data_IF_255525120215
#
_entry.id   IF_255525120215
#
_cell.length_a   1.000
_cell.length_b   1.000
_cell.length_c   1.000
_cell.angle_alpha   90.00
_cell.angle_beta   90.00
_cell.angle_gamma   90.00
#
_symmetry.space_group_name_H-M   'P 1'
#
loop_
_entity.id
_entity.type
_entity.pdbx_description
1 polymer ?
#
# COMPACT_ATOMS: atom_id res chain seq x y z
N UNK A 1 -1.69 -22.19 -10.01
CA UNK A 1 -2.07 -21.55 -9.37
C UNK A 1 -0.54 -20.95 -7.72
N UNK A 2 -0.39 -20.06 -7.72
CA UNK A 2 0.62 -19.90 -6.68
C UNK A 2 -0.37 -19.36 -5.31
N UNK A 3 -0.47 -19.34 -4.19
CA UNK A 3 -0.55 -18.76 -2.86
C UNK A 3 0.54 -18.45 -2.37
N UNK A 4 0.34 -17.17 -2.02
CA UNK A 4 1.75 -16.21 -0.74
C UNK A 4 0.46 -15.74 0.86
N UNK A 5 0.53 -15.95 1.84
CA UNK A 5 0.17 -15.24 2.53
C UNK A 5 1.14 -14.89 3.51
N UNK A 6 0.57 -13.88 4.46
CA UNK A 6 1.74 -13.09 5.57
C UNK A 6 0.79 -12.69 6.29
N UNK A 7 1.08 -12.09 7.89
CA UNK A 7 0.13 -11.44 9.04
C UNK A 7 1.38 -10.53 8.97
N UNK A 8 0.91 -9.50 9.39
CA UNK A 8 1.61 -8.34 9.97
C UNK A 8 1.27 -7.57 11.87
N UNK A 9 1.44 -7.07 12.35
CA UNK A 9 0.67 -6.58 13.76
C UNK A 9 1.51 -5.52 13.41
N UNK A 10 0.47 -4.08 14.00
CA UNK A 10 0.11 -2.76 13.96
C UNK A 10 0.04 -2.55 16.01
N UNK A 11 0.42 -1.77 16.56
CA UNK A 11 0.80 -1.80 17.46
C UNK A 11 -0.24 -0.63 18.07
N UNK A 12 -1.27 -0.24 16.87
CA UNK A 12 -2.02 0.73 16.94
C UNK A 12 -4.10 -0.26 17.48
N UNK A 13 -4.22 0.57 17.89
CA UNK A 13 -5.83 0.18 17.97
C UNK A 13 -6.44 0.00 16.42
N UNK A 14 -7.50 -0.99 16.60
CA UNK A 14 -8.40 -1.51 15.45
C UNK A 14 -8.91 -0.07 14.43
N UNK A 15 -9.51 0.93 15.62
CA UNK A 15 -10.52 2.17 15.00
C UNK A 15 -9.40 2.77 13.63
N UNK A 16 -8.22 2.81 14.11
CA UNK A 16 -7.11 3.71 14.02
C UNK A 16 -6.62 2.91 12.57
N UNK A 17 -6.31 1.98 12.74
CA UNK A 17 -6.22 1.07 11.52
C UNK A 17 -6.88 0.66 10.44
N UNK A 18 -7.95 0.41 10.57
CA UNK A 18 -9.21 0.57 9.86
C UNK A 18 -9.26 1.73 8.75
N UNK A 19 -8.87 3.38 9.63
CA UNK A 19 -9.24 4.30 9.06
C UNK A 19 -8.16 4.82 8.43
N UNK A 20 -6.96 4.53 8.37
CA UNK A 20 -5.59 4.21 7.91
C UNK A 20 -5.88 3.47 6.42
N UNK A 21 -6.54 2.05 6.36
CA UNK A 21 -6.25 1.34 5.46
C UNK A 21 -7.66 2.17 4.32
N UNK A 22 -8.74 2.68 4.93
CA UNK A 22 -9.25 3.40 3.44
C UNK A 22 -8.66 4.55 3.28
N UNK A 23 -7.92 5.24 3.97
CA UNK A 23 -7.35 6.60 3.42
C UNK A 23 -6.08 6.62 3.14
N UNK A 24 -5.71 5.15 2.30
CA UNK A 24 -4.41 4.45 2.31
C UNK A 24 -3.49 5.52 0.76
N UNK A 25 -4.77 6.20 0.31
CA UNK A 25 -4.39 6.41 -0.99
C UNK A 25 -4.46 7.91 -1.35
N UNK A 26 -3.63 8.84 -1.48
CA UNK A 26 -2.51 8.62 -2.25
C UNK A 26 -1.59 8.52 -0.73
N UNK A 27 -0.61 7.92 -1.27
CA UNK A 27 0.68 7.84 -0.25
C UNK A 27 2.39 7.74 -1.56
N UNK A 28 3.47 7.88 -1.11
CA UNK A 28 4.52 7.73 -1.82
C UNK A 28 4.88 6.32 -2.09
N UNK A 29 4.43 5.40 -1.23
CA UNK A 29 5.02 3.77 -1.25
C UNK A 29 3.96 3.24 -2.63
N UNK A 30 2.61 3.88 -2.22
CA UNK A 30 1.97 3.36 -3.75
C UNK A 30 1.78 4.46 -4.87
N UNK A 31 2.58 4.99 -5.60
CA UNK A 31 2.76 6.41 -6.60
C UNK A 31 1.83 5.81 -7.69
N UNK A 32 1.68 4.26 -8.11
CA UNK A 32 1.29 3.89 -9.01
C UNK A 32 -0.07 3.63 -9.16
N UNK A 33 -0.97 4.06 -7.77
CA UNK A 33 -2.39 4.37 -8.09
C UNK A 33 -2.53 5.82 -8.14
N UNK A 34 -3.58 5.75 -9.56
CA UNK A 34 -3.63 6.68 -9.71
C UNK A 34 -5.08 7.20 -9.75
N UNK A 35 -5.87 6.67 -9.44
CA UNK A 35 -7.32 6.98 -8.42
C UNK A 35 -7.89 6.15 -7.71
N UNK A 36 -8.61 6.09 -6.81
CA UNK A 36 -9.95 5.34 -5.96
C UNK A 36 -10.76 5.99 -5.66
N UNK A 37 -12.05 5.44 -6.17
CA UNK A 37 -13.64 5.85 -6.07
C UNK A 37 -14.29 4.96 -5.42
N UNK A 38 -15.07 5.40 -4.94
CA UNK A 38 -15.82 4.22 -4.33
C UNK A 38 -17.62 4.40 -5.07
N UNK A 39 -17.40 2.91 -5.64
CA UNK A 39 -18.78 3.04 -6.81
C UNK A 39 -20.10 2.88 -6.14
N UNK A 40 -20.10 1.82 -4.61
CA UNK A 40 -21.54 1.68 -3.68
C UNK A 40 -20.75 1.69 -2.33
N UNK A 41 -21.68 1.96 -1.48
CA UNK A 41 -21.33 2.05 -0.04
C UNK A 41 -22.97 1.75 0.68
N UNK A 42 -23.16 0.47 1.39
CA UNK A 42 -24.44 0.21 2.30
C UNK A 42 -24.13 -0.40 3.41
N UNK A 43 -24.97 -0.54 4.27
CA UNK A 43 -25.39 -1.45 5.36
C UNK A 43 -25.77 -2.58 5.28
N UNK A 44 -25.23 -3.80 5.38
CA UNK A 44 -26.02 -5.24 5.95
C UNK A 44 -27.12 -4.54 6.41
N UNK A 45 -27.88 -5.95 6.61
CA UNK A 45 -29.02 -6.01 7.64
C UNK A 45 -28.54 -6.08 9.24
N UNK A 46 -27.16 -7.24 9.11
CA UNK A 46 -26.65 -7.17 10.37
C UNK A 46 -25.98 -6.06 11.13
N UNK A 47 -25.88 -5.19 10.00
CA UNK A 47 -25.09 -3.28 11.01
C UNK A 47 -24.10 -3.31 10.61
N UNK A 48 -23.29 -4.49 9.72
CA UNK A 48 -21.85 -3.89 8.74
C UNK A 48 -22.03 -3.30 7.34
N UNK A 49 -20.75 -2.08 7.59
CA UNK A 49 -20.20 -0.98 6.51
C UNK A 49 -20.00 -2.03 5.10
N UNK A 50 -20.66 -2.45 4.23
CA UNK A 50 -20.35 -2.87 2.52
C UNK A 50 -19.67 -1.31 2.16
N UNK A 51 -18.30 -1.46 1.24
CA UNK A 51 -18.19 -0.49 0.54
C UNK A 51 -17.10 -1.44 -0.78
N UNK A 52 -18.06 -1.29 -2.12
CA UNK A 52 -16.98 -1.17 -3.39
C UNK A 52 -16.36 -0.29 -3.91
N UNK A 53 -15.32 -0.73 -3.96
CA UNK A 53 -13.96 0.98 -4.36
C UNK A 53 -13.45 0.44 -6.15
N UNK A 54 -13.60 1.15 -6.55
CA UNK A 54 -12.51 0.86 -8.17
C UNK A 54 -11.40 1.70 -8.11
N UNK A 55 -10.29 1.26 -8.16
CA UNK A 55 -8.73 1.53 -8.32
C UNK A 55 -8.44 1.40 -9.36
N UNK A 56 -7.78 2.60 -10.28
CA UNK A 56 -6.74 2.49 -10.93
C UNK A 56 -5.62 2.86 -11.27
N UNK A 57 -4.95 1.89 -11.29
CA UNK A 57 -3.29 1.45 -11.29
C UNK A 57 -2.22 1.43 -12.41
N UNK A 58 -1.16 1.76 -12.40
CA UNK A 58 -0.19 1.64 -13.24
C UNK A 58 0.37 0.27 -13.61
N UNK A 59 0.37 -0.30 -14.47
CA UNK A 59 1.69 -1.66 -14.44
C UNK A 59 2.67 -1.60 -15.11
N UNK A 60 3.62 -2.29 -15.02
CA UNK A 60 4.46 -2.40 -16.12
C UNK A 60 4.76 -4.13 -16.07
N UNK A 61 4.96 -4.27 -17.56
CA UNK A 61 4.89 -5.84 -18.27
C UNK A 61 6.02 -6.26 -17.89
N UNK A 62 6.83 -7.35 -17.51
CA UNK A 62 8.18 -7.67 -17.38
C UNK A 62 8.63 -7.74 -18.96
N UNK A 63 10.43 -7.17 -19.07
CA UNK A 63 11.04 -7.37 -20.20
C UNK A 63 11.09 -8.42 -20.84
N UNK A 64 10.97 -9.52 -20.15
CA UNK A 64 10.67 -11.20 -21.16
C UNK A 64 9.36 -11.30 -21.38
N UNK A 65 8.29 -10.43 -21.02
CA UNK A 65 6.96 -10.85 -22.00
C UNK A 65 6.76 -10.38 -23.16
N UNK A 66 6.24 -10.80 -24.56
CA UNK A 66 5.87 -10.47 -25.25
C UNK A 66 5.43 -9.54 -25.71
N UNK A 67 5.95 -8.69 -26.48
CA UNK A 67 5.93 -7.27 -27.28
C UNK A 67 4.22 -7.23 -27.51
N UNK A 68 3.87 -6.39 -27.38
CA UNK A 68 2.19 -6.40 -28.73
C UNK A 68 1.33 -6.84 -27.84
N UNK A 69 0.86 -7.81 -26.38
CA UNK A 69 -0.42 -8.58 -26.30
C UNK A 69 -0.85 -7.25 -25.19
N UNK A 70 -0.22 -6.44 -24.62
CA UNK A 70 -1.35 -5.70 -23.77
C UNK A 70 -0.83 -4.45 -24.39
N UNK A 71 -1.84 -3.72 -24.95
CA UNK A 71 -1.63 -2.22 -25.08
C UNK A 71 -2.26 -1.44 -24.28
N UNK A 72 -2.65 -1.72 -22.78
CA UNK A 72 -2.70 -0.84 -21.97
C UNK A 72 -2.28 -1.21 -20.86
N UNK A 73 -1.09 -0.69 -20.43
CA UNK A 73 -0.29 -0.49 -18.87
C UNK A 73 -1.06 -0.42 -17.48
N UNK A 74 -2.34 0.17 -17.53
CA UNK A 74 -2.96 0.37 -16.87
C UNK A 74 -3.80 -0.77 -16.61
N UNK A 75 -3.99 -0.94 -15.14
CA UNK A 75 -5.07 -1.79 -14.54
C UNK A 75 -6.25 -1.53 -13.63
N UNK A 76 -7.21 -1.68 -14.02
CA UNK A 76 -8.60 -1.63 -13.10
C UNK A 76 -8.77 -2.80 -12.17
N UNK A 77 -8.80 -2.35 -10.95
CA UNK A 77 -8.80 -3.24 -9.52
C UNK A 77 -9.98 -2.71 -9.05
N UNK A 78 -11.27 -3.70 -8.76
CA UNK A 78 -12.24 -4.00 -7.87
C UNK A 78 -11.61 -4.24 -6.65
N UNK A 79 -11.91 -3.55 -5.50
CA UNK A 79 -12.14 -3.96 -4.15
C UNK A 79 -13.73 -3.93 -3.16
N UNK A 80 -13.85 -4.81 -2.52
CA UNK A 80 -14.70 -5.04 -2.10
C UNK A 80 -14.50 -5.47 -0.43
N UNK A 81 -15.00 -4.64 0.42
CA UNK A 81 -14.67 -4.72 1.91
C UNK A 81 -16.16 -4.58 2.75
N UNK A 82 -16.22 -5.34 3.75
CA UNK A 82 -17.23 -5.13 4.71
C UNK A 82 -16.35 -4.83 6.08
N UNK A 83 -16.79 -3.90 6.74
CA UNK A 83 -16.89 -3.73 8.16
C UNK A 83 -17.93 -4.22 9.09
N UNK A 84 -17.02 -4.56 10.37
CA UNK A 84 -18.08 -4.93 11.31
C UNK A 84 -17.41 -4.34 12.36
N UNK A 85 -18.14 -3.14 13.07
CA UNK A 85 -17.47 -2.77 14.16
C UNK A 85 -17.95 -2.92 15.18
N UNK A 86 -18.50 -3.97 15.73
CA UNK A 86 -18.60 -5.28 17.27
C UNK A 86 -17.89 -6.24 16.77
N UNK A 87 -17.62 -6.92 15.98
CA UNK A 87 -16.46 -7.69 16.08
C UNK A 87 -15.31 -7.32 15.82
N UNK A 88 -14.92 -5.97 15.16
CA UNK A 88 -13.81 -5.10 14.51
C UNK A 88 -12.79 -5.68 13.96
N UNK A 89 -13.69 -5.95 12.76
CA UNK A 89 -13.11 -6.65 11.77
C UNK A 89 -13.35 -5.73 10.40
N UNK A 90 -12.46 -5.87 9.45
CA UNK A 90 -12.50 -5.23 8.32
C UNK A 90 -12.22 -6.80 7.46
N UNK A 91 -13.05 -7.04 6.91
CA UNK A 91 -12.63 -8.11 5.63
C UNK A 91 -12.77 -7.24 4.19
N UNK A 92 -11.58 -7.83 3.46
CA UNK A 92 -11.57 -6.90 2.41
C UNK A 92 -11.00 -7.69 1.13
N UNK A 93 -11.50 -8.16 -0.43
CA UNK A 93 -10.75 -8.77 -1.23
C UNK A 93 -10.65 -8.07 -2.48
N UNK A 94 -9.60 -7.99 -2.93
CA UNK A 94 -9.15 -7.02 -4.13
C UNK A 94 -9.10 -8.03 -5.30
N UNK A 95 -9.33 -7.98 -6.81
CA UNK A 95 -9.28 -8.50 -7.80
C UNK A 95 -9.11 -7.62 -9.05
N UNK A 96 -8.39 -7.87 -10.15
CA UNK A 96 -8.14 -7.19 -11.31
C UNK A 96 -9.26 -7.66 -11.99
N UNK A 97 -10.22 -6.52 -12.47
CA UNK A 97 -11.39 -6.73 -13.89
C UNK A 97 -10.46 -7.06 -15.06
N UNK A 98 -9.90 -6.20 -15.54
CA UNK A 98 -8.77 -6.52 -16.84
C UNK A 98 -7.68 -7.40 -16.74
N UNK A 99 -7.37 -7.51 -18.08
CA UNK A 99 -5.77 -8.90 -18.18
C UNK A 99 -5.48 -9.57 -17.25
N UNK A 100 -7.20 -10.35 -17.10
CA UNK A 100 -7.38 -11.74 -16.24
C UNK A 100 -6.58 -12.92 -16.92
N UNK A 101 -6.67 -12.63 -18.37
CA UNK A 101 -6.39 -14.19 -19.17
C UNK A 101 -4.83 -13.86 -19.01
N UNK A 102 -3.80 -12.76 -18.95
CA UNK A 102 -2.58 -13.02 -18.45
C UNK A 102 -2.24 -13.22 -16.91
N UNK A 103 -3.18 -12.91 -16.26
CA UNK A 103 -2.65 -13.07 -14.71
C UNK A 103 -4.01 -12.93 -13.86
N UNK A 104 -4.34 -13.38 -13.46
CA UNK A 104 -5.67 -12.99 -12.42
C UNK A 104 -4.83 -12.79 -11.08
N UNK A 105 -5.25 -11.62 -9.84
CA UNK A 105 -4.23 -11.75 -8.50
C UNK A 105 -5.87 -11.28 -8.27
N UNK A 106 -6.01 -12.40 -6.57
CA UNK A 106 -7.49 -12.06 -5.99
C UNK A 106 -6.41 -12.06 -4.75
N UNK A 107 -6.18 -11.18 -4.03
CA UNK A 107 -5.79 -10.73 -2.76
C UNK A 107 -6.77 -10.44 -1.43
N UNK A 108 -7.16 -11.10 -0.40
CA UNK A 108 -8.11 -11.31 0.62
C UNK A 108 -6.70 -10.47 1.99
N UNK A 109 -7.72 -10.03 2.63
CA UNK A 109 -7.17 -8.90 3.63
C UNK A 109 -7.97 -8.98 4.75
N UNK A 110 -7.70 -9.37 5.94
CA UNK A 110 -8.26 -9.21 7.19
C UNK A 110 -7.85 -8.32 8.01
N UNK A 111 -8.38 -7.72 9.16
CA UNK A 111 -7.75 -6.63 10.15
C UNK A 111 -8.38 -6.62 10.86
N UNK A 112 -7.98 -7.33 11.93
CA UNK A 112 -8.78 -7.76 12.98
C UNK A 112 -8.11 -7.00 15.10
N UNK A 113 -8.88 -6.65 15.78
CA UNK A 113 -8.20 -6.62 16.63
C UNK A 113 -7.07 -7.59 17.10
N UNK A 114 -6.20 -7.27 18.07
CA UNK A 114 -5.30 -8.33 18.26
C UNK A 114 -5.86 -9.12 19.80
N UNK A 115 -5.66 -10.56 20.29
CA UNK A 115 -6.43 -10.66 21.16
C UNK A 115 -6.57 -10.47 22.76
N UNK A 116 -5.10 -9.40 22.83
CA UNK A 116 -4.58 -8.78 24.05
C UNK A 116 -5.91 -7.18 23.86
N UNK A 117 -6.17 -6.71 23.07
CA UNK A 117 -6.62 -5.47 22.71
C UNK A 117 -5.69 -4.02 22.18
N UNK A 118 -4.83 -4.55 22.51
CA UNK A 118 -3.61 -3.70 22.48
C UNK A 118 -2.87 -2.95 20.88
N UNK A 119 -3.58 -3.91 19.93
CA UNK A 119 -2.77 -3.78 18.54
C UNK A 119 -4.00 -4.21 17.43
N UNK A 120 -3.38 -4.58 16.54
CA UNK A 120 -4.23 -4.69 15.01
C UNK A 120 -3.79 -5.54 14.22
N UNK A 121 -4.12 -6.61 14.18
CA UNK A 121 -3.26 -8.04 13.04
C UNK A 121 -4.06 -7.65 11.13
N UNK A 122 -2.95 -7.55 10.61
CA UNK A 122 -3.63 -7.74 9.34
C UNK A 122 -3.04 -8.86 8.66
N UNK A 123 -4.31 -9.97 8.15
CA UNK A 123 -3.63 -11.19 7.64
C UNK A 123 -3.97 -10.75 6.07
N UNK A 124 -3.51 -10.98 5.01
CA UNK A 124 -3.48 -11.02 3.86
C UNK A 124 -3.13 -12.15 2.47
N UNK A 125 -3.97 -12.64 2.22
CA UNK A 125 -3.40 -14.30 1.18
C UNK A 125 -3.43 -13.36 0.09
N UNK A 126 -3.02 -13.99 -1.02
CA UNK A 126 -3.00 -13.73 -2.63
C UNK A 126 -2.65 -14.87 -3.41
N UNK A 127 -3.46 -15.02 -4.39
CA UNK A 127 -3.84 -16.10 -5.19
C UNK A 127 -3.50 -15.28 -7.02
N UNK A 128 -2.70 -16.38 -7.66
CA UNK A 128 -1.89 -15.67 -8.86
C UNK A 128 -1.98 -16.85 -9.59
N UNK A 129 -2.92 -16.66 -10.22
CA UNK A 129 -3.66 -17.44 -11.57
C UNK A 129 -3.32 -17.32 -13.04
N UNK A 130 -2.38 -17.51 -13.71
CA UNK A 130 -2.58 -17.71 -15.41
C UNK A 130 -3.29 -18.55 -16.07
N UNK A 131 -4.36 -18.19 -16.87
CA UNK A 131 -4.70 -18.68 -18.06
C UNK A 131 -3.99 -18.58 -19.52
N UNK A 132 -2.81 -17.68 -19.61
CA UNK A 132 -1.78 -17.13 -20.76
C UNK A 132 -1.21 -18.80 -21.08
N UNK A 133 -1.88 -18.96 -22.29
CA UNK A 133 -1.38 -20.56 -22.88
C UNK A 133 0.27 -19.97 -23.19
N UNK A 134 0.69 -21.09 -23.98
CA UNK A 134 1.71 -21.33 -24.35
C UNK A 134 2.91 -21.16 -23.60
N UNK A 135 2.68 -22.41 -22.23
CA UNK A 135 3.51 -22.53 -21.39
C UNK A 135 4.33 -21.87 -20.53
N UNK A 136 4.19 -20.34 -20.36
CA UNK A 136 4.45 -19.33 -19.74
C UNK A 136 3.66 -19.33 -18.66
N UNK A 137 2.50 -19.98 -18.02
CA UNK A 137 1.55 -19.76 -17.12
C UNK A 137 2.56 -20.00 -15.44
N UNK A 138 3.60 -20.89 -15.44
CA UNK A 138 4.49 -20.85 -14.23
C UNK A 138 5.16 -19.61 -14.01
N UNK A 139 5.87 -19.02 -15.44
CA UNK A 139 6.77 -18.00 -15.19
C UNK A 139 5.63 -17.05 -14.96
N UNK A 140 4.70 -16.71 -15.55
CA UNK A 140 3.85 -15.08 -15.01
C UNK A 140 3.48 -15.18 -13.71
N UNK A 141 2.96 -16.69 -12.84
CA UNK A 141 2.57 -16.87 -11.54
C UNK A 141 3.69 -16.23 -10.64
N UNK A 142 4.61 -17.28 -11.17
CA UNK A 142 5.74 -16.65 -10.12
C UNK A 142 6.63 -15.35 -10.64
N UNK A 143 6.43 -14.54 -11.75
CA UNK A 143 6.63 -13.07 -11.11
C UNK A 143 5.66 -12.39 -10.52
N UNK A 144 4.52 -12.78 -10.74
CA UNK A 144 3.02 -12.01 -9.77
C UNK A 144 3.62 -12.40 -8.14
N UNK A 145 3.75 -13.54 -7.79
CA UNK A 145 4.02 -13.75 -6.21
C UNK A 145 5.39 -12.90 -5.76
N UNK A 146 6.24 -12.82 -7.01
CA UNK A 146 7.72 -12.47 -6.35
C UNK A 146 7.24 -10.64 -6.55
N UNK A 147 6.40 -10.52 -7.37
CA UNK A 147 5.92 -8.78 -7.26
C UNK A 147 5.29 -8.31 -5.84
N UNK A 148 4.28 -9.30 -5.71
CA UNK A 148 3.48 -9.05 -4.76
C UNK A 148 4.27 -8.97 -3.51
N UNK A 149 5.27 -9.77 -3.23
CA UNK A 149 6.17 -9.56 -1.82
C UNK A 149 6.82 -8.80 -1.67
N UNK A 150 7.18 -8.34 -3.06
CA UNK A 150 8.23 -6.48 -2.92
C UNK A 150 6.71 -5.94 -2.61
N UNK A 151 5.68 -5.75 -2.72
CA UNK A 151 4.95 -4.62 -2.49
C UNK A 151 4.25 -4.30 -1.34
N UNK A 152 3.83 -5.63 -0.88
CA UNK A 152 3.59 -5.76 0.80
C UNK A 152 4.09 -4.74 1.66
N UNK A 153 5.37 -5.19 1.64
CA UNK A 153 5.92 -4.02 2.40
C UNK A 153 5.76 -2.53 2.22
N UNK A 154 5.94 -1.75 1.06
CA UNK A 154 5.38 -0.90 0.84
C UNK A 154 4.26 -0.47 1.25
N UNK A 155 3.45 -1.70 1.28
CA UNK A 155 1.75 -1.23 1.41
C UNK A 155 2.04 -0.89 2.61
N UNK A 156 2.67 -1.46 3.65
CA UNK A 156 2.92 -1.57 5.20
C UNK A 156 3.51 0.08 5.24
N UNK A 157 4.36 0.44 5.30
CA UNK A 157 4.98 1.70 4.64
C UNK A 157 4.13 3.03 4.69
N UNK A 158 3.21 2.36 3.77
CA UNK A 158 2.21 3.64 3.12
C UNK A 158 0.86 3.54 4.05
N UNK A 159 0.95 2.57 5.08
CA UNK A 159 -0.48 2.76 6.09
C UNK A 159 -0.01 3.10 7.32
N UNK A 160 1.47 2.70 7.72
CA UNK A 160 2.70 3.53 8.75
C UNK A 160 2.59 5.46 8.41
N UNK A 161 3.04 5.58 7.42
CA UNK A 161 2.58 7.08 7.35
C UNK A 161 1.61 7.15 7.26
N UNK A 162 -0.13 7.36 7.11
CA UNK A 162 -1.21 7.55 7.11
C UNK A 162 -1.40 7.57 9.21
N UNK A 163 -0.93 6.11 9.48
CA UNK A 163 -1.37 5.92 10.56
C UNK A 163 -0.74 7.48 11.50
N UNK A 164 0.55 8.03 11.21
CA UNK A 164 1.08 8.70 11.55
C UNK A 164 0.65 10.37 11.79
N UNK A 165 0.72 10.32 10.21
CA UNK A 165 0.02 11.75 9.78
C UNK A 165 -1.40 11.83 10.82
N UNK A 166 -2.68 10.40 10.93
CA UNK A 166 -4.12 10.72 12.00
C UNK A 166 -3.30 10.82 13.48
N UNK A 167 -2.55 10.29 14.01
CA UNK A 167 -1.77 10.49 15.45
C UNK A 167 -1.41 12.27 15.08
N UNK A 168 -0.67 12.67 14.23
CA UNK A 168 -0.37 14.63 14.23
C UNK A 168 -1.30 14.84 14.21
N UNK A 169 -2.62 15.08 13.70
CA UNK A 169 -3.91 14.85 13.58
C UNK A 169 -4.52 15.41 14.32
N UNK A 170 -4.80 14.42 15.26
CA UNK A 170 -5.11 14.02 16.96
C UNK A 170 -4.75 14.93 17.68
N UNK A 171 -3.40 14.98 17.72
CA UNK A 171 -2.62 15.47 18.89
C UNK A 171 -2.61 17.06 18.65
N UNK A 172 -2.78 17.47 17.61
CA UNK A 172 -2.77 18.86 17.16
C UNK A 172 -4.16 19.87 17.47
N UNK A 173 -5.79 19.18 17.32
CA UNK A 173 -7.03 19.38 17.42
C UNK A 173 -6.58 19.64 19.18
N UNK A 174 -6.19 18.96 19.70
CA UNK A 174 -6.30 18.86 21.22
C UNK A 174 -5.28 20.26 21.90
N UNK A 175 -4.62 20.39 21.29
CA UNK A 175 -3.65 21.92 21.35
C UNK A 175 -4.49 23.26 20.89
N UNK A 176 -4.94 22.94 19.88
CA UNK A 176 -5.66 24.34 19.42
C UNK A 176 -7.27 24.68 19.78
N UNK A 177 -7.74 24.01 20.75
CA UNK A 177 -9.19 24.03 21.20
C UNK A 177 -10.89 24.65 19.74
N UNK A 178 -11.85 24.50 20.40
CA UNK A 178 -12.51 23.95 19.30
C UNK A 178 -13.05 24.74 18.37
N UNK A 179 -12.48 25.90 18.36
CA UNK A 179 -12.71 26.96 17.17
C UNK A 179 -11.93 27.30 16.01
N UNK A 180 -10.54 26.22 16.29
CA UNK A 180 -9.87 26.41 14.69
C UNK A 180 -9.65 24.91 13.73
N UNK A 181 -10.89 24.81 12.71
CA UNK A 181 -10.44 23.90 12.12
C UNK A 181 -10.26 24.52 10.37
N UNK A 182 -9.12 23.93 10.12
CA UNK A 182 -8.95 23.92 8.83
C UNK A 182 -9.05 22.71 8.67
N UNK A 183 -10.08 22.09 7.29
CA UNK A 183 -10.19 21.35 6.94
C UNK A 183 -9.76 19.70 7.46
N UNK A 184 -9.67 18.67 7.37
CA UNK A 184 -8.82 17.64 7.59
C UNK A 184 -7.99 17.12 5.94
N UNK A 185 -9.08 17.78 4.77
CA UNK A 185 -8.74 17.82 3.30
C UNK A 185 -7.39 18.51 3.21
N UNK A 186 -7.36 19.69 3.61
CA UNK A 186 -6.53 20.54 3.91
C UNK A 186 -4.84 19.99 4.17
N UNK A 187 -4.56 19.36 5.03
CA UNK A 187 -3.68 18.38 5.61
C UNK A 187 -3.18 17.18 5.60
N UNK A 188 -3.99 16.44 4.53
CA UNK A 188 -4.00 15.49 3.90
C UNK A 188 -3.65 15.68 2.22
N UNK A 189 -2.94 16.83 2.02
CA UNK A 189 -2.54 17.55 1.03
C UNK A 189 -0.99 17.06 1.05
N UNK A 190 -1.21 15.60 0.34
CA UNK A 190 0.13 15.27 0.21
C UNK A 190 0.81 15.48 -0.90
N UNK A 191 0.49 16.64 -1.34
CA UNK A 191 1.55 17.31 -2.41
C UNK A 191 3.40 17.83 -1.82
N UNK A 192 3.53 18.29 -0.28
CA UNK A 192 4.56 18.24 0.20
C UNK A 192 4.99 16.87 0.48
N UNK A 193 4.51 16.17 0.87
CA UNK A 193 5.14 14.80 0.79
C UNK A 193 5.89 14.27 -0.51
N UNK A 194 4.80 14.42 -1.63
CA UNK A 194 5.60 13.96 -2.82
C UNK A 194 6.41 14.96 -3.50
N UNK A 195 6.07 16.03 -3.04
CA UNK A 195 7.36 17.31 -3.55
C UNK A 195 8.81 16.63 -3.00
N UNK A 196 8.98 16.10 -2.10
CA UNK A 196 10.22 15.25 -1.42
C UNK A 196 10.53 13.96 -1.95
N UNK A 197 10.07 13.03 -2.54
CA UNK A 197 10.12 11.87 -3.33
C UNK A 197 10.37 11.96 -4.84
N UNK A 198 9.97 13.26 -5.26
CA UNK A 198 10.13 13.44 -6.73
C UNK A 198 11.59 13.53 -7.35
N UNK A 199 12.63 14.05 -6.47
CA UNK A 199 13.90 14.30 -6.86
C UNK A 199 14.61 13.13 -7.39
N UNK A 200 14.73 12.73 -8.34
CA UNK A 200 15.69 11.64 -9.03
C UNK A 200 17.12 11.95 -8.22
N UNK A 201 17.71 10.94 -8.06
CA UNK A 201 19.29 10.97 -7.12
C UNK A 201 19.68 12.01 -8.24
N UNK A 202 20.75 13.23 -7.97
CA UNK A 202 21.35 13.93 -8.74
C UNK A 202 22.35 12.93 -8.78
N UNK A 203 23.01 12.76 -10.10
CA UNK A 203 23.98 12.19 -10.71
C UNK A 203 24.65 13.08 -9.48
N UNK A 204 25.73 12.30 -8.75
CA UNK A 204 27.03 12.21 -7.36
C UNK A 204 27.66 13.09 -8.18
N UNK A 205 27.96 14.95 -8.02
CA UNK A 205 29.27 15.35 -9.08
C UNK A 205 30.70 14.48 -8.83
N UNK A 206 31.57 14.76 -9.13
CA UNK A 206 33.12 14.14 -8.89
C UNK A 206 33.80 14.74 -7.70
N UNK A 207 33.04 16.17 -7.23
CA UNK A 207 33.58 16.62 -5.87
C UNK A 207 32.78 15.53 -5.10
N UNK A 208 31.69 15.29 -4.93
CA UNK A 208 31.11 14.43 -3.42
C UNK A 208 31.55 13.03 -3.86
N UNK A 209 32.34 12.30 -4.44
CA UNK A 209 33.24 11.06 -4.70
C UNK A 209 34.27 11.83 -4.08
N UNK A 210 34.64 12.39 -4.21
CA UNK A 210 36.20 13.25 -3.43
C UNK A 210 35.84 13.41 -2.40
N UNK A 211 34.96 13.91 -1.42
CA UNK A 211 34.71 14.18 -0.63
C UNK A 211 34.47 12.43 0.84
N UNK A 212 33.71 11.35 0.44
CA UNK A 212 33.39 10.36 0.40
C UNK A 212 34.96 9.68 0.64
N UNK A 213 35.45 9.89 0.17
CA UNK A 213 37.34 9.09 -0.16
C UNK A 213 38.23 9.81 1.31
N UNK A 214 37.92 11.47 1.59
CA UNK A 214 38.44 12.05 2.37
C UNK A 214 38.28 11.80 3.46
N UNK A 215 36.92 11.26 3.68
CA UNK A 215 36.23 10.94 5.60
C UNK A 215 36.53 9.06 5.47
N UNK A 216 37.40 8.53 5.04
CA UNK A 216 38.35 7.24 5.62
C UNK A 216 39.18 7.40 5.53
N UNK A 217 39.97 8.39 5.23
CA UNK A 217 41.60 8.50 5.55
C UNK A 217 42.01 8.94 7.35
N UNK A 218 40.52 9.23 7.94
CA UNK A 218 40.43 9.72 9.56
C UNK A 218 39.98 8.93 10.19
N UNK A 219 40.69 7.80 10.50
CA UNK A 219 40.54 7.22 11.58
C UNK A 219 41.58 7.02 12.51
N UNK A 220 41.54 7.59 13.67
CA UNK A 220 43.21 7.61 14.80
C UNK A 220 43.39 6.27 15.21
N UNK A 221 44.82 6.38 14.98
CA UNK A 221 45.76 5.69 15.27
C UNK A 221 45.24 5.03 16.97
N UNK A 222 45.27 4.03 17.71
CA UNK A 222 45.22 3.43 18.98
C UNK A 222 46.62 3.86 19.48
N UNK A 223 46.37 4.76 20.94
CA UNK A 223 47.76 5.15 21.38
C UNK A 223 48.18 3.78 22.35
N UNK A 224 49.51 3.62 22.85
CA UNK A 224 50.01 2.32 23.36
C UNK A 224 49.34 1.95 24.38
#
# INVERSE_FOLDING_TARGET
>A
MKLFSQSHQYSDNWSIVALAFFLRYPNPYASHVLSCDVIARDFTPSGSLRTTRLILKRGALPSWFPSGIVSRQESWIVEESEVDIAGRVVQCVTRNLDHVKVMQVIEATSLTESPDGLGTVQHTEARFLSRFGWGLTRRIEQFGATRFKANIERSREGISLVLRLLREAHQSRLTLGPTAVPSLASRLDFSQALSNVGRSPRSLSMSDLQDLKNLHSTSPRPEN
#
